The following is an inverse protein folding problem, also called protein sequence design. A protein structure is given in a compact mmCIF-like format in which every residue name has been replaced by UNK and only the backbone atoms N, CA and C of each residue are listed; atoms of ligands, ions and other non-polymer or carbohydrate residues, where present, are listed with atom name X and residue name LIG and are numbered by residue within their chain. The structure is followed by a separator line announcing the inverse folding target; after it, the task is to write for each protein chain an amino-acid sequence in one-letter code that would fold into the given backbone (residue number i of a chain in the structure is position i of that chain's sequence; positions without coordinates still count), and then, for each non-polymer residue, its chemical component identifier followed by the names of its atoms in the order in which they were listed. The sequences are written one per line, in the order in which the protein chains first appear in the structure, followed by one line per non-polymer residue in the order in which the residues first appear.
data_IF_106168140006
#
_entry.id   IF_106168140006
#
_cell.length_a   1.000
_cell.length_b   1.000
_cell.length_c   1.000
_cell.angle_alpha   90.00
_cell.angle_beta   90.00
_cell.angle_gamma   90.00
#
_symmetry.space_group_name_H-M   'P 1'
#
loop_
_entity.id
_entity.type
_entity.pdbx_description
1 polymer ?
#
# COMPACT_ATOMS: atom_id res chain seq x y z
N UNK A 1 -6.73 2.52 7.11
CA UNK A 1 -7.65 3.76 6.56
C UNK A 1 -6.86 5.17 7.35
N UNK A 2 -6.22 5.33 8.48
CA UNK A 2 -5.14 6.46 8.24
C UNK A 2 -4.21 6.99 7.59
N UNK A 3 -3.46 6.30 6.23
CA UNK A 3 -2.79 6.44 5.42
C UNK A 3 -3.95 7.14 4.48
N UNK A 4 -4.91 6.91 4.29
CA UNK A 4 -5.68 7.41 3.30
C UNK A 4 -6.41 8.88 3.81
N UNK A 5 -6.44 9.19 4.72
CA UNK A 5 -6.42 10.59 5.41
C UNK A 5 -5.97 11.30 5.04
N UNK A 6 -4.40 11.08 5.26
CA UNK A 6 -3.32 11.73 4.90
C UNK A 6 -3.43 12.06 3.25
N UNK A 7 -3.47 10.91 2.31
CA UNK A 7 -3.65 11.34 1.13
C UNK A 7 -4.85 12.23 0.13
N UNK A 8 -5.85 11.95 1.35
CA UNK A 8 -7.31 12.76 1.32
C UNK A 8 -6.59 14.29 1.61
N UNK A 9 -6.08 14.33 2.77
CA UNK A 9 -5.70 15.72 3.01
C UNK A 9 -4.66 16.63 1.81
N UNK A 10 -4.04 15.86 1.52
CA UNK A 10 -3.07 16.68 0.68
C UNK A 10 -4.15 17.11 -0.75
N UNK A 11 -4.47 15.98 -1.66
CA UNK A 11 -5.53 16.31 -2.16
C UNK A 11 -6.89 17.39 -2.09
N UNK A 12 -7.61 17.85 -0.97
CA UNK A 12 -8.62 18.51 -0.69
C UNK A 12 -7.94 19.87 -0.17
N UNK A 13 -7.00 20.05 0.45
CA UNK A 13 -6.16 20.63 0.73
C UNK A 13 -5.11 21.32 1.14
N UNK A 14 -4.09 20.68 0.52
CA UNK A 14 -2.65 21.10 0.10
C UNK A 14 -2.72 21.55 -1.14
N UNK A 15 -2.89 21.05 -2.20
CA UNK A 15 -3.20 21.28 -3.76
C UNK A 15 -4.18 22.43 -4.07
N UNK A 16 -4.98 22.43 -3.73
CA UNK A 16 -5.75 23.91 -3.88
C UNK A 16 -5.99 24.96 -3.35
N UNK A 17 -4.97 24.72 -1.87
CA UNK A 17 -4.99 25.79 -0.98
C UNK A 17 -3.66 26.87 -1.59
N UNK A 18 -2.31 25.99 -1.73
CA UNK A 18 -1.07 25.95 -2.08
C UNK A 18 -0.45 25.75 -3.01
N UNK A 19 -1.25 26.26 -3.93
CA UNK A 19 -0.90 26.01 -5.71
C UNK A 19 1.19 26.51 -5.82
N UNK A 20 1.46 27.67 -5.57
CA UNK A 20 2.72 28.20 -5.81
C UNK A 20 3.96 26.95 -4.60
N UNK A 21 3.44 27.30 -3.31
CA UNK A 21 4.10 26.15 -2.58
C UNK A 21 4.28 24.68 -3.14
N UNK A 22 3.39 23.74 -3.57
CA UNK A 22 3.54 22.83 -4.35
C UNK A 22 4.24 22.72 -5.34
N UNK A 23 4.07 23.75 -6.38
CA UNK A 23 5.31 23.74 -7.85
C UNK A 23 6.75 23.86 -7.03
N UNK A 24 6.94 24.69 -6.22
CA UNK A 24 8.22 24.92 -5.62
C UNK A 24 8.57 23.45 -4.67
N UNK A 25 8.24 23.04 -4.04
CA UNK A 25 8.29 21.77 -3.66
C UNK A 25 8.61 20.34 -4.28
N UNK A 26 7.93 20.51 -5.54
CA UNK A 26 7.49 19.31 -6.40
C UNK A 26 8.88 18.70 -6.07
N UNK A 27 10.02 19.27 -6.90
CA UNK A 27 10.66 18.14 -7.00
C UNK A 27 11.50 17.47 -5.85
N UNK A 28 11.27 18.03 -4.69
CA UNK A 28 11.81 17.60 -2.94
C UNK A 28 10.20 16.29 -2.91
N UNK A 29 9.42 16.61 -2.98
CA UNK A 29 8.89 15.06 -2.57
C UNK A 29 8.60 14.05 -3.85
N UNK A 30 9.09 14.46 -4.89
CA UNK A 30 9.25 12.83 -5.99
C UNK A 30 10.36 12.69 -5.21
N UNK A 31 11.63 12.99 -5.35
CA UNK A 31 12.58 12.31 -4.21
C UNK A 31 12.29 11.64 -3.69
N UNK A 32 11.82 12.68 -2.55
CA UNK A 32 11.45 11.91 -1.26
C UNK A 32 10.80 10.43 -1.51
N UNK A 33 9.46 10.34 -2.14
CA UNK A 33 8.86 9.36 -3.19
C UNK A 33 9.85 8.05 -3.55
N UNK A 34 10.38 8.77 -4.45
CA UNK A 34 11.51 7.87 -5.10
C UNK A 34 12.04 6.86 -4.17
N UNK A 35 12.43 7.77 -3.49
CA UNK A 35 13.62 6.88 -2.17
C UNK A 35 12.74 6.02 -1.25
N UNK A 36 11.69 6.48 -0.78
CA UNK A 36 10.48 5.92 -0.34
C UNK A 36 9.68 4.26 -0.97
N UNK A 37 9.73 4.53 -2.22
CA UNK A 37 9.64 3.47 -2.84
C UNK A 37 10.76 2.54 -3.38
N UNK A 38 11.37 2.65 -3.43
CA UNK A 38 13.09 1.94 -3.49
C UNK A 38 12.94 1.31 -2.32
N UNK A 39 13.38 2.12 -0.84
CA UNK A 39 13.51 1.57 0.05
C UNK A 39 12.58 0.58 0.61
N UNK A 40 11.21 0.80 0.63
CA UNK A 40 10.11 -0.11 1.02
C UNK A 40 9.95 -1.63 0.42
N UNK A 41 10.23 -1.23 -1.10
CA UNK A 41 10.13 -2.26 -1.41
C UNK A 41 11.41 -3.69 -1.52
N UNK A 42 12.42 -2.85 -1.03
CA UNK A 42 14.26 -3.81 -0.73
C UNK A 42 14.05 -4.14 0.63
N UNK A 43 12.79 -3.51 1.83
CA UNK A 43 12.62 -4.03 3.08
C UNK A 43 11.63 -5.17 2.88
N UNK A 44 10.33 -4.71 1.65
CA UNK A 44 9.87 -5.99 1.80
C UNK A 44 10.01 -7.28 1.57
N UNK A 45 10.97 -7.21 0.98
CA UNK A 45 12.12 -8.69 0.29
C UNK A 45 12.57 -9.66 1.43
N UNK A 46 12.91 -8.70 2.21
CA UNK A 46 13.80 -8.97 3.57
C UNK A 46 12.54 -9.46 4.93
N UNK A 47 11.70 -9.25 4.90
CA UNK A 47 10.77 -9.32 5.89
C UNK A 47 10.71 -10.97 5.77
N UNK A 48 10.40 -12.15 7.40
CA UNK A 48 9.77 -12.86 7.68
C UNK A 48 8.49 -13.00 7.96
N UNK A 49 8.28 -11.76 8.76
CA UNK A 49 7.14 -11.22 9.28
C UNK A 49 5.72 -11.07 8.23
N UNK A 50 4.57 -11.50 7.54
CA UNK A 50 3.29 -11.95 6.77
C UNK A 50 2.82 -10.14 7.01
N UNK A 51 2.76 -10.05 8.50
CA UNK A 51 2.03 -8.62 8.75
C UNK A 51 2.66 -7.07 8.35
N UNK A 52 4.24 -7.38 8.52
CA UNK A 52 5.21 -6.54 7.93
C UNK A 52 5.47 -5.92 6.35
N UNK A 53 5.00 -7.13 5.62
CA UNK A 53 5.58 -7.71 4.22
C UNK A 53 4.05 -6.79 3.80
N UNK A 54 2.71 -6.59 4.40
CA UNK A 54 1.75 -5.98 3.85
C UNK A 54 2.34 -4.44 3.94
N UNK A 55 2.25 -4.10 5.33
CA UNK A 55 2.74 -3.21 5.92
C UNK A 55 3.89 -2.36 4.75
N UNK A 56 4.85 -2.67 4.66
CA UNK A 56 6.15 -1.67 3.86
C UNK A 56 5.33 -1.90 2.05
N UNK A 57 4.77 -3.37 1.78
CA UNK A 57 3.79 -2.83 0.82
C UNK A 57 3.05 -1.62 0.20
N UNK A 58 1.91 -2.21 1.77
CA UNK A 58 1.37 -0.20 1.96
C UNK A 58 1.99 1.09 1.38
N UNK A 59 3.38 0.72 2.19
CA UNK A 59 3.99 2.26 2.30
C UNK A 59 4.67 2.65 1.19
N UNK A 60 5.11 1.78 -0.01
CA UNK A 60 5.07 1.87 -1.40
C UNK A 60 3.99 2.40 -1.88
N UNK A 61 2.87 1.42 -2.35
CA UNK A 61 1.42 1.93 -2.90
C UNK A 61 1.22 3.48 -2.51
N UNK A 62 1.60 4.19 -1.39
CA UNK A 62 1.05 5.14 -0.70
C UNK A 62 1.93 6.37 -1.31
N UNK A 63 3.22 5.96 -2.18
CA UNK A 63 4.37 6.86 -1.95
C UNK A 63 3.93 6.83 -3.79
N UNK A 64 3.44 5.74 -4.43
CA UNK A 64 3.25 5.95 -5.70
C UNK A 64 1.82 6.87 -6.12
N UNK A 65 1.08 6.84 -5.27
CA UNK A 65 -0.78 7.98 -5.06
C UNK A 65 0.30 9.16 -4.57
N UNK A 66 0.93 9.38 -3.85
CA UNK A 66 1.00 11.13 -4.15
C UNK A 66 2.21 11.22 -5.40
N UNK A 67 2.94 10.81 -5.71
CA UNK A 67 3.60 10.88 -7.19
C UNK A 67 2.41 11.46 -7.76
N UNK A 68 1.57 10.46 -8.45
CA UNK A 68 0.45 10.46 -9.02
C UNK A 68 -0.38 11.78 -8.45
N UNK A 69 -0.41 12.31 -7.10
CA UNK A 69 -1.13 13.28 -6.91
C UNK A 69 -0.45 14.71 -7.55
N UNK A 70 0.73 15.13 -7.63
CA UNK A 70 1.82 15.65 -7.91
C UNK A 70 1.73 16.21 -9.19
N UNK A 71 1.28 15.72 -9.55
CA UNK A 71 1.44 15.64 -11.26
C UNK A 71 1.09 16.82 -11.91
N UNK A 72 -0.52 17.28 -11.02
CA UNK A 72 -1.21 18.20 -11.70
C UNK A 72 -1.87 17.91 -12.31
N UNK A 73 -1.88 16.58 -13.54
CA UNK A 73 -2.57 16.17 -14.41
C UNK A 73 -3.72 15.65 -14.00
N UNK A 74 -4.95 15.85 -15.08
CA UNK A 74 -6.46 15.40 -14.16
C UNK A 74 -6.05 13.59 -14.48
N UNK A 75 -5.39 13.21 -15.28
CA UNK A 75 -5.42 11.22 -15.27
C UNK A 75 -4.72 11.06 -14.40
N UNK A 76 -3.48 12.08 -13.59
CA UNK A 76 -2.64 11.48 -12.65
C UNK A 76 -3.53 11.37 -11.72
N UNK A 77 -4.54 12.85 -11.17
CA UNK A 77 -5.19 12.53 -10.15
C UNK A 77 -6.43 11.50 -9.98
N UNK A 78 -6.94 11.26 -11.46
CA UNK A 78 -7.65 10.43 -10.94
C UNK A 78 -7.29 8.96 -11.22
N UNK A 79 -5.94 8.69 -11.29
CA UNK A 79 -5.23 7.37 -11.26
C UNK A 79 -5.08 7.42 -10.11
N UNK A 80 -4.60 8.45 -9.17
CA UNK A 80 -4.27 8.45 -7.41
C UNK A 80 -5.47 8.04 -7.01
N UNK A 81 -6.76 8.42 -6.97
CA UNK A 81 -8.08 8.75 -6.57
C UNK A 81 -8.33 7.18 -6.64
N UNK A 82 -8.37 6.72 -7.79
CA UNK A 82 -8.22 5.44 -7.90
C UNK A 82 -7.43 4.44 -6.92
N UNK A 83 -5.70 4.26 -7.50
CA UNK A 83 -5.61 4.13 -6.55
C UNK A 83 -5.90 3.66 -5.28
N UNK A 84 -6.11 5.01 -4.79
CA UNK A 84 -6.74 4.71 -2.87
C UNK A 84 -7.97 4.27 -2.62
N UNK A 85 -8.60 4.04 -3.35
CA UNK A 85 -9.55 3.04 -3.20
C UNK A 85 -9.68 1.95 -3.34
N UNK A 86 -8.95 1.28 -4.16
CA UNK A 86 -8.73 -0.06 -4.56
C UNK A 86 -7.29 -0.05 -3.86
N UNK A 87 -6.38 0.05 -3.37
CA UNK A 87 -5.66 -0.33 -2.19
C UNK A 87 -6.42 -0.03 -0.83
N UNK A 88 -7.26 0.82 -0.74
CA UNK A 88 -8.44 0.42 0.64
C UNK A 88 -8.79 -0.75 1.30
N UNK A 89 -9.79 -1.77 -0.22
CA UNK A 89 -10.20 -2.49 -0.38
C UNK A 89 -9.02 -4.12 -0.52
N UNK A 90 -7.91 -4.21 -1.25
CA UNK A 90 -7.39 -4.87 -0.92
C UNK A 90 -6.76 -4.85 0.46
N UNK A 91 -5.64 -4.01 0.40
CA UNK A 91 -5.15 -4.15 2.15
C UNK A 91 -6.20 -4.68 3.16
N UNK A 92 -7.38 -4.02 3.78
CA UNK A 92 -8.41 -4.45 4.22
C UNK A 92 -8.51 -5.98 4.18
N UNK A 93 -8.80 -6.71 3.14
CA UNK A 93 -8.56 -8.04 2.75
C UNK A 93 -7.40 -8.96 3.25
N UNK A 94 -6.42 -8.54 2.43
CA UNK A 94 -5.47 -9.24 3.16
C UNK A 94 -5.20 -9.12 4.56
N UNK A 95 -5.12 -7.56 5.19
CA UNK A 95 -4.54 -7.55 6.50
C UNK A 95 -6.09 -8.73 8.02
N UNK A 96 -7.37 -8.65 6.91
CA UNK A 96 -8.24 -9.85 7.12
C UNK A 96 -7.85 -11.49 7.31
N UNK A 97 -7.79 -11.83 5.72
CA UNK A 97 -6.85 -12.94 5.33
C UNK A 97 -6.04 -13.53 6.76
N UNK A 98 -4.75 -12.46 6.91
CA UNK A 98 -3.36 -12.73 8.21
C UNK A 98 -4.43 -13.11 9.59
N UNK A 99 -5.55 -12.35 9.67
CA UNK A 99 -5.72 -12.26 11.12
C UNK A 99 -6.42 -13.65 11.26
N UNK A 100 -7.01 -14.38 10.13
CA UNK A 100 -7.62 -15.55 9.93
C UNK A 100 -6.75 -16.77 10.02
N UNK A 101 -5.41 -16.69 9.68
CA UNK A 101 -4.50 -17.80 9.78
C UNK A 101 -3.52 -17.47 11.38
N UNK A 102 -3.57 -16.08 11.24
CA UNK A 102 -3.22 -16.06 12.90
C UNK A 102 -3.80 -16.57 13.74
N UNK A 103 -5.26 -16.41 13.87
CA UNK A 103 -6.12 -17.04 15.44
C UNK A 103 -5.73 -18.90 15.02
N UNK A 104 -5.77 -19.53 13.89
CA UNK A 104 -5.50 -20.51 13.97
C UNK A 104 -4.02 -21.17 14.43
N UNK A 105 -3.29 -20.31 13.64
CA UNK A 105 -1.21 -21.05 13.56
C UNK A 105 -0.56 -20.41 14.84
N UNK A 106 -1.12 -19.14 15.21
CA UNK A 106 -0.37 -18.17 16.16
C UNK A 106 0.99 -17.74 16.23
N UNK A 107 1.28 -18.37 14.54
CA UNK A 107 2.70 -17.87 14.11
C UNK A 107 2.17 -16.99 13.39
N UNK A 108 3.29 -15.48 13.42
CA UNK A 108 3.73 -14.30 12.31
C UNK A 108 4.17 -15.13 11.01
N UNK A 109 5.40 -16.20 11.08
CA UNK A 109 6.23 -16.33 10.61
C UNK A 109 6.39 -16.80 9.15
N UNK A 110 6.66 -16.21 8.00
CA UNK A 110 6.25 -16.75 6.78
C UNK A 110 6.00 -18.43 6.26
N UNK A 111 7.67 -19.01 7.30
CA UNK A 111 7.82 -20.47 6.93
C UNK A 111 7.05 -21.25 7.16
N UNK A 112 6.56 -20.54 8.58
CA UNK A 112 5.05 -22.16 8.83
C UNK A 112 4.20 -22.24 7.85
N UNK A 113 3.93 -21.47 6.93
CA UNK A 113 2.71 -21.35 6.03
C UNK A 113 2.82 -22.26 4.68
N UNK A 114 4.16 -23.16 4.60
CA UNK A 114 4.55 -23.59 3.82
C UNK A 114 3.25 -24.80 3.74
N UNK A 115 2.93 -25.04 2.51
CA UNK A 115 1.74 -25.60 2.31
C UNK A 115 0.06 -25.70 2.57
N UNK A 116 0.37 -24.42 2.94
CA UNK A 116 -1.31 -23.97 3.11
C UNK A 116 -2.57 -24.34 2.03
N UNK A 117 -1.60 -24.19 1.10
CA UNK A 117 -2.61 -25.21 -0.47
C UNK A 117 -3.20 -26.07 -0.21
N UNK A 118 -2.70 -27.01 0.47
CA UNK A 118 -3.29 -28.42 0.64
C UNK A 118 -4.54 -28.09 1.71
N UNK A 119 -4.04 -27.36 2.62
CA UNK A 119 -5.18 -27.66 3.94
C UNK A 119 -6.17 -26.65 3.76
N UNK A 120 -5.74 -25.32 3.12
CA UNK A 120 -7.39 -24.38 2.56
C UNK A 120 -7.19 -24.27 1.64
N UNK A 121 -7.58 -25.19 0.59
CA UNK A 121 -7.32 -24.56 -1.25
C UNK A 121 -8.26 -23.15 -1.13
N UNK A 122 -9.40 -22.68 -1.07
CA UNK A 122 -10.32 -21.81 -0.52
C UNK A 122 -9.99 -20.60 -0.67
N UNK A 123 -9.10 -20.81 0.85
CA UNK A 123 -8.72 -19.75 1.06
C UNK A 123 -7.52 -18.85 0.73
N UNK A 124 -6.68 -20.17 0.00
CA UNK A 124 -5.46 -19.29 -0.78
C UNK A 124 -5.74 -19.09 -1.92
N UNK A 125 -6.66 -19.27 -2.43
CA UNK A 125 -7.23 -18.90 -3.54
C UNK A 125 -7.72 -17.34 -3.80
N UNK A 126 -8.56 -17.37 -2.49
CA UNK A 126 -9.35 -16.24 -2.50
C UNK A 126 -7.88 -14.71 -1.82
N UNK A 127 -6.76 -15.52 -1.18
CA UNK A 127 -5.56 -14.35 -0.81
C UNK A 127 -4.83 -14.06 -2.06
N UNK A 128 -4.36 -15.40 -3.04
CA UNK A 128 -4.15 -14.80 -4.18
C UNK A 128 -4.78 -13.73 -5.18
N UNK A 129 -5.95 -14.43 -5.03
CA UNK A 129 -6.40 -13.08 -5.78
C UNK A 129 -6.37 -11.53 -5.20
N UNK A 130 -6.19 -11.12 -4.04
CA UNK A 130 -5.73 -10.23 -3.25
C UNK A 130 -4.49 -10.06 -3.37
N UNK A 131 -3.65 -10.60 -4.33
CA UNK A 131 -1.89 -10.26 -3.59
C UNK A 131 -1.68 -9.90 -5.16
N UNK A 132 -2.82 -9.90 -6.48
CA UNK A 132 -2.66 -10.19 -7.44
C UNK A 132 -3.34 -8.53 -7.78
N UNK A 133 -4.48 -8.14 -7.38
CA UNK A 133 -5.37 -7.01 -7.33
C UNK A 133 -4.39 -5.76 -6.77
#
# INVERSE_FOLDING_TARGET
MLLKLGTYGLLRFVIPVFCDATYFFLPFVYTLCLLGIVYTCCSTIRQVDLKKVIAYASVSHMSFVILGLFTSNIQGIGGSVFLMLSHGIVSSGLFFCIGCIYDRYKTRILRYYSGLVSTMPVFSFCLFILILS
#
